data_IF_363809937154
#
_entry.id   IF_363809937154
#
_cell.length_a   1.000
_cell.length_b   1.000
_cell.length_c   1.000
_cell.angle_alpha   90.00
_cell.angle_beta   90.00
_cell.angle_gamma   90.00
#
_symmetry.space_group_name_H-M   'P 1'
#
loop_
_entity.id
_entity.type
_entity.pdbx_description
1 polymer ?
#
# COMPACT_ATOMS: atom_id res chain seq x y z
N UNK A 1 -2.32 -0.11 -1.51
CA UNK A 1 -2.01 -0.22 -0.13
C UNK A 1 -0.68 0.40 0.20
N UNK A 2 -0.33 1.19 1.01
CA UNK A 2 1.00 1.43 1.40
C UNK A 2 1.76 1.33 2.46
N UNK A 3 2.92 1.30 2.62
CA UNK A 3 3.62 0.86 3.83
C UNK A 3 4.14 2.20 4.82
N UNK A 4 3.88 2.18 6.22
CA UNK A 4 3.80 3.23 7.06
C UNK A 4 5.62 3.04 7.21
N UNK A 5 6.26 2.60 7.05
CA UNK A 5 7.48 1.75 7.65
C UNK A 5 8.10 3.02 6.23
N UNK A 6 7.70 2.78 4.72
CA UNK A 6 8.25 3.46 3.92
C UNK A 6 7.81 5.38 3.77
N UNK A 7 6.58 5.52 4.08
CA UNK A 7 6.10 6.47 4.87
C UNK A 7 7.30 7.59 5.64
N UNK A 8 7.42 6.57 6.42
CA UNK A 8 8.22 6.99 7.68
C UNK A 8 9.74 7.41 6.87
N UNK A 9 10.10 6.42 6.37
CA UNK A 9 11.77 6.39 5.02
C UNK A 9 11.88 7.62 5.03
N UNK A 10 10.93 8.56 4.14
CA UNK A 10 10.58 9.06 3.23
C UNK A 10 10.38 10.53 3.68
N UNK A 11 9.95 10.55 5.23
CA UNK A 11 9.44 11.29 6.05
C UNK A 11 8.13 11.95 5.16
N UNK A 12 7.28 10.97 4.81
CA UNK A 12 5.81 11.63 3.91
C UNK A 12 5.16 10.89 4.77
N UNK A 13 4.16 11.84 4.80
CA UNK A 13 2.61 11.41 5.31
C UNK A 13 1.77 10.75 4.88
N UNK A 14 1.67 9.38 4.93
CA UNK A 14 0.52 8.82 4.65
C UNK A 14 -0.55 8.92 4.37
N UNK A 15 -1.19 9.49 5.12
CA UNK A 15 -2.50 10.40 4.95
C UNK A 15 -3.03 11.31 2.91
N UNK A 16 -1.60 12.00 3.15
CA UNK A 16 -1.67 12.99 2.15
C UNK A 16 -1.23 12.24 1.21
N UNK A 17 -1.28 11.11 0.69
CA UNK A 17 -1.01 10.35 -0.32
C UNK A 17 -2.77 9.72 -0.64
N UNK A 18 -3.41 9.31 0.46
CA UNK A 18 -4.38 9.17 -0.21
C UNK A 18 -4.98 7.27 -0.76
N UNK A 19 -3.81 6.79 -0.24
CA UNK A 19 -4.38 4.91 -0.40
C UNK A 19 -5.12 4.96 0.77
N UNK A 20 -6.10 3.88 0.05
CA UNK A 20 -7.41 3.36 1.00
C UNK A 20 -6.87 2.44 2.41
N UNK A 21 -5.28 1.71 2.74
CA UNK A 21 -5.05 1.13 3.41
C UNK A 21 -3.56 1.73 3.56
N UNK A 22 -3.34 2.05 4.38
CA UNK A 22 -1.48 1.86 5.37
C UNK A 22 -1.45 0.86 6.01
N UNK A 23 -0.39 0.26 5.98
CA UNK A 23 0.05 -1.26 6.94
C UNK A 23 1.04 -0.76 7.48
N UNK A 24 1.55 -1.99 8.54
CA UNK A 24 2.75 -1.55 9.12
C UNK A 24 3.10 -3.03 9.58
N UNK A 25 4.66 -3.22 9.71
CA UNK A 25 5.00 -4.66 9.76
C UNK A 25 4.89 -5.47 8.52
N UNK A 26 4.68 -5.23 7.38
CA UNK A 26 4.40 -6.23 6.25
C UNK A 26 5.13 -5.12 4.99
N UNK A 27 5.57 -6.39 4.88
CA UNK A 27 6.34 -5.79 3.38
C UNK A 27 5.81 -6.12 2.64
N UNK A 28 5.34 -5.23 1.76
CA UNK A 28 4.62 -4.94 0.30
C UNK A 28 5.06 -6.08 -0.93
N UNK A 29 6.22 -5.88 -0.94
CA UNK A 29 7.12 -6.52 -1.79
C UNK A 29 6.89 -8.02 -1.71
N UNK A 30 6.81 -8.67 -0.58
CA UNK A 30 6.88 -10.14 -0.56
C UNK A 30 5.59 -10.25 -0.89
N UNK A 31 4.59 -9.71 -1.00
CA UNK A 31 3.29 -10.08 -1.30
C UNK A 31 2.88 -10.26 -3.08
N UNK A 32 2.50 -11.80 -3.68
CA UNK A 32 3.02 -11.79 -5.17
C UNK A 32 1.21 -11.31 -5.54
N UNK A 33 1.37 -11.56 -6.99
CA UNK A 33 0.29 -11.26 -7.35
C UNK A 33 -0.63 -12.74 -7.49
N UNK A 34 -1.73 -12.56 -7.00
CA UNK A 34 -2.85 -13.37 -6.69
C UNK A 34 -2.67 -14.02 -5.26
N UNK A 35 -2.29 -13.80 -5.00
CA UNK A 35 -2.07 -13.72 -3.11
C UNK A 35 -3.30 -13.14 -2.42
N UNK A 36 -3.90 -13.67 -1.26
CA UNK A 36 -5.02 -13.22 -1.33
C UNK A 36 -4.84 -13.28 0.56
N UNK A 37 -4.93 -11.91 1.04
CA UNK A 37 -5.01 -11.32 2.28
C UNK A 37 -6.00 -11.38 2.94
N UNK A 38 -6.19 -11.56 3.89
CA UNK A 38 -7.36 -10.91 4.86
C UNK A 38 -7.53 -10.19 5.93
N UNK A 39 -8.28 -8.72 5.76
CA UNK A 39 -8.07 -7.65 6.95
C UNK A 39 -9.09 -7.13 7.49
N UNK A 40 -9.50 -7.39 8.80
CA UNK A 40 -10.93 -7.70 9.65
C UNK A 40 -11.80 -8.34 8.62
N UNK A 41 -13.03 -7.58 8.72
CA UNK A 41 -14.10 -8.70 7.37
C UNK A 41 -13.31 -8.59 5.73
N UNK A 42 -12.60 -8.03 5.44
CA UNK A 42 -12.50 -7.65 3.69
C UNK A 42 -11.19 -8.79 3.70
N UNK A 43 -12.12 -9.33 2.15
CA UNK A 43 -10.66 -10.00 1.52
C UNK A 43 -10.46 -9.76 0.56
N UNK A 44 -8.80 -9.45 0.13
CA UNK A 44 -8.19 -8.56 -0.56
C UNK A 44 -7.30 -9.83 -1.90
N UNK A 45 -7.61 -9.30 -2.82
CA UNK A 45 -6.70 -10.20 -3.71
C UNK A 45 -5.39 -9.46 -4.25
N UNK A 46 -4.07 -9.93 -4.42
CA UNK A 46 -2.95 -9.20 -5.03
C UNK A 46 -3.39 -8.98 -6.40
N UNK A 47 -3.42 -7.28 -7.19
CA UNK A 47 -3.23 -7.37 -8.67
C UNK A 47 -1.95 -7.72 -9.09
N UNK A 48 -1.76 -8.15 -10.37
CA UNK A 48 -0.66 -8.11 -11.20
C UNK A 48 -0.54 -6.90 -12.01
N UNK A 49 -1.19 -5.82 -11.46
CA UNK A 49 -0.35 -4.62 -11.74
C UNK A 49 0.35 -3.80 -10.97
N UNK A 50 1.32 -3.19 -11.37
CA UNK A 50 2.30 -1.99 -10.76
C UNK A 50 1.70 -1.14 -10.36
N UNK A 51 1.81 -0.76 -8.90
CA UNK A 51 1.47 0.40 -8.28
C UNK A 51 2.35 1.68 -8.54
N UNK A 52 2.30 2.49 -9.42
CA UNK A 52 3.71 3.55 -9.64
C UNK A 52 2.89 4.53 -9.70
N UNK A 53 4.05 5.37 -8.87
CA UNK A 53 3.90 7.03 -7.83
C UNK A 53 3.49 7.53 -9.92
N UNK A 54 2.87 8.80 -9.33
CA UNK A 54 2.26 9.37 -10.38
C UNK A 54 2.67 10.74 -10.20
N UNK A 55 2.47 11.96 -11.01
CA UNK A 55 2.43 13.45 -10.65
C UNK A 55 1.47 14.11 -9.06
N UNK A 56 0.46 13.17 -9.15
CA UNK A 56 -0.46 13.71 -7.96
C UNK A 56 0.40 13.03 -6.72
N UNK A 57 1.20 11.98 -6.43
CA UNK A 57 2.07 11.47 -5.79
C UNK A 57 3.17 12.72 -5.56
N UNK A 58 3.88 13.06 -7.03
CA UNK A 58 4.86 13.96 -6.33
C UNK A 58 4.57 15.43 -5.81
N UNK A 59 3.45 15.92 -5.93
CA UNK A 59 2.64 17.03 -5.66
C UNK A 59 1.91 16.98 -3.82
N UNK A 60 1.70 16.00 -3.93
CA UNK A 60 1.15 15.28 -2.03
C UNK A 60 2.56 15.20 -0.90
N UNK A 61 3.76 14.25 -1.51
CA UNK A 61 4.76 14.20 -0.89
C UNK A 61 6.04 15.31 -1.47
N UNK A 62 6.74 15.05 -2.57
CA UNK A 62 7.94 15.50 -3.06
C UNK A 62 8.58 14.81 -4.33
N UNK A 63 8.52 15.54 -5.03
CA UNK A 63 9.91 14.75 -6.43
C UNK A 63 10.67 13.52 -5.97
N UNK A 64 11.45 14.14 -4.97
CA UNK A 64 12.35 13.08 -4.60
C UNK A 64 11.79 12.05 -3.60
N UNK A 65 10.64 12.39 -3.18
CA UNK A 65 10.35 11.15 -2.81
C UNK A 65 9.03 9.96 -3.60
N UNK A 66 8.57 10.82 -4.68
CA UNK A 66 8.34 10.56 -6.23
C UNK A 66 9.39 9.10 -6.37
N UNK A 67 10.86 9.67 -6.69
CA UNK A 67 11.87 9.29 -7.47
C UNK A 67 12.13 7.68 -6.69
N UNK A 68 12.27 8.08 -5.25
CA UNK A 68 12.92 7.04 -4.14
C UNK A 68 11.75 6.09 -4.78
N UNK A 69 10.12 5.65 -4.74
CA UNK A 69 9.54 4.92 -4.53
C UNK A 69 9.35 4.66 -6.12
N UNK A 70 9.56 5.20 -6.78
CA UNK A 70 9.88 4.82 -8.22
C UNK A 70 11.18 3.92 -8.49
N UNK A 71 12.15 4.29 -8.03
CA UNK A 71 13.49 3.17 -8.43
C UNK A 71 13.33 2.11 -7.13
N UNK A 72 12.84 1.65 -6.23
CA UNK A 72 13.02 0.73 -5.01
C UNK A 72 11.73 0.01 -5.31
N UNK A 73 10.92 0.54 -5.94
CA UNK A 73 9.15 -0.37 -6.22
C UNK A 73 8.22 -0.21 -5.27
N UNK A 74 8.53 0.91 -4.03
CA UNK A 74 7.97 1.15 -2.70
C UNK A 74 6.96 1.62 -2.50
N UNK A 75 6.15 2.28 -3.68
CA UNK A 75 4.93 3.13 -3.47
C UNK A 75 3.76 2.02 -3.61
N UNK A 76 3.60 1.08 -3.11
CA UNK A 76 2.79 -0.35 -2.85
C UNK A 76 2.14 -0.67 -3.90
N UNK A 77 0.90 -1.50 -3.67
CA UNK A 77 0.69 -2.61 -4.13
C UNK A 77 -1.06 -2.33 -4.40
N UNK A 78 -1.77 -2.67 -5.31
CA UNK A 78 -2.81 -2.70 -5.45
C UNK A 78 -3.43 -4.20 -5.58
N UNK A 79 -4.82 -4.00 -5.40
CA UNK A 79 -5.53 -5.37 -4.35
C UNK A 79 -6.88 -5.35 -5.09
N UNK A 80 -7.54 -6.45 -5.35
CA UNK A 80 -8.90 -6.73 -5.88
C UNK A 80 -9.34 -6.76 -4.38
N UNK A 81 -10.84 -6.35 -4.02
CA UNK A 81 -11.90 -6.78 -3.11
C UNK A 81 -12.56 -8.17 -3.56
N UNK A 82 -12.37 -9.18 -3.18
CA UNK A 82 -13.06 -10.15 -3.16
C UNK A 82 -14.05 -10.51 -2.03
N UNK A 83 -13.93 -9.57 -0.97
CA UNK A 83 -14.88 -10.06 0.09
C UNK A 83 -14.94 -8.10 0.73
N UNK A 84 -16.14 -7.61 0.46
CA UNK A 84 -16.45 -6.33 1.29
C UNK A 84 -16.45 -6.16 2.64
N UNK A 85 -16.69 -5.07 3.04
CA UNK A 85 -17.02 -5.25 4.84
C UNK A 85 -16.28 -4.00 5.19
N UNK A 86 -16.09 -4.35 6.42
CA UNK A 86 -15.40 -2.69 7.50
C UNK A 86 -14.25 -3.05 8.18
N UNK A 87 -13.23 -2.34 7.86
CA UNK A 87 -11.76 -2.28 8.05
C UNK A 87 -11.86 -1.14 9.34
N UNK A 88 -11.43 -1.74 10.47
CA UNK A 88 -10.34 -0.97 11.84
C UNK A 88 -9.32 -0.25 11.79
N UNK A 89 -8.88 0.50 12.35
CA UNK A 89 -7.44 0.90 12.50
C UNK A 89 -7.01 -0.66 13.45
N UNK A 90 -6.08 -0.85 13.51
CA UNK A 90 -5.38 -2.02 13.94
C UNK A 90 -5.76 -2.95 13.98
N UNK A 91 -6.58 -3.42 12.61
CA UNK A 91 -6.94 -4.90 12.13
C UNK A 91 -5.68 -5.24 11.64
N UNK A 92 -5.62 -6.58 12.32
CA UNK A 92 -4.47 -7.17 11.52
C UNK A 92 -5.04 -7.87 10.11
N UNK A 93 -3.70 -7.65 9.28
CA UNK A 93 -3.53 -8.16 8.16
C UNK A 93 -2.95 -9.68 7.70
N UNK A 94 -3.61 -10.99 7.74
CA UNK A 94 -3.31 -12.20 7.66
C UNK A 94 -2.82 -12.88 5.85
N UNK A 95 -2.42 -13.74 5.55
CA UNK A 95 -2.38 -14.60 4.34
C UNK A 95 -3.41 -15.59 4.50
N UNK A 96 -4.11 -15.64 3.46
CA UNK A 96 -4.67 -16.88 3.37
C UNK A 96 -4.29 -18.15 3.07
#
# INVERSE_FOLDING_TARGET
MFSAEVAEALSVDPVVIGDNIVSRGLDLSSIEAGDVLRVGEVVLRRSEKAHRPCDLFARRASQDAMEAVRETGTRGALFYVLMGGTICIDDNIKAE
#
